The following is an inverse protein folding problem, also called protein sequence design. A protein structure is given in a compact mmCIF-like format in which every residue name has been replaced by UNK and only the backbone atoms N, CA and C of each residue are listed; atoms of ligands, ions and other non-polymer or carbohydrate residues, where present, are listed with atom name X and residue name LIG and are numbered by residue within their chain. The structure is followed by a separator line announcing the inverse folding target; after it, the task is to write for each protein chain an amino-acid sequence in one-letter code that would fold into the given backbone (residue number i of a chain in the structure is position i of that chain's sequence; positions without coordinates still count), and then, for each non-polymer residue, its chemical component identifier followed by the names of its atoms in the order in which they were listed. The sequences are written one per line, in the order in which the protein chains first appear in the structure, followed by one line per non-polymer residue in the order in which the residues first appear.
data_IF_359402715741
#
_entry.id   IF_359402715741
#
_cell.length_a   1.000
_cell.length_b   1.000
_cell.length_c   1.000
_cell.angle_alpha   90.00
_cell.angle_beta   90.00
_cell.angle_gamma   90.00
#
_symmetry.space_group_name_H-M   'P 1'
#
loop_
_entity.id
_entity.type
_entity.pdbx_description
1 polymer ?
#
# COMPACT_ATOMS: atom_id res chain seq x y z
N UNK A 1 -3.50 -4.54 20.40
CA UNK A 1 -3.76 -5.14 19.20
C UNK A 1 -2.63 -3.81 19.04
N UNK A 2 -1.52 -4.21 18.26
CA UNK A 2 -0.18 -3.00 17.89
C UNK A 2 -1.43 -2.20 16.70
N UNK A 3 -0.92 -1.25 16.66
CA UNK A 3 -1.35 -0.16 15.99
C UNK A 3 -0.07 0.43 15.12
N UNK A 4 -0.98 0.52 13.43
CA UNK A 4 -0.19 0.47 12.76
C UNK A 4 -0.93 1.70 12.16
N UNK A 5 0.27 2.66 11.45
CA UNK A 5 0.00 4.00 10.54
C UNK A 5 0.28 3.40 8.57
N UNK A 6 -0.59 3.64 8.11
CA UNK A 6 -0.41 3.42 6.20
C UNK A 6 -0.16 5.12 5.51
N UNK A 7 1.30 5.37 5.42
CA UNK A 7 1.43 6.76 5.01
C UNK A 7 2.15 6.47 3.81
N UNK A 8 1.71 7.41 3.33
CA UNK A 8 1.75 7.11 1.34
C UNK A 8 2.63 8.10 1.12
N UNK A 9 4.01 7.87 0.19
CA UNK A 9 4.98 8.80 -0.65
C UNK A 9 4.64 8.90 -1.58
N UNK A 10 4.70 9.93 -2.14
CA UNK A 10 4.18 10.03 -3.98
C UNK A 10 4.88 11.52 -3.87
N UNK A 11 5.79 10.94 -4.88
CA UNK A 11 6.96 11.94 -5.24
C UNK A 11 8.05 12.76 -4.14
N UNK A 12 7.69 14.14 -3.93
CA UNK A 12 8.61 14.43 -2.64
C UNK A 12 7.79 14.65 -1.71
N UNK A 13 6.36 13.72 -1.66
CA UNK A 13 5.38 14.43 -0.78
C UNK A 13 5.23 13.02 0.30
N UNK A 14 5.31 13.26 1.56
CA UNK A 14 4.70 12.05 2.81
C UNK A 14 3.27 12.48 3.20
N UNK A 15 1.90 11.80 2.49
CA UNK A 15 1.05 11.85 3.38
C UNK A 15 0.86 11.25 4.85
N UNK A 16 0.90 11.69 5.84
CA UNK A 16 1.29 10.59 6.75
C UNK A 16 -0.53 10.56 7.05
N UNK A 17 -0.42 9.09 7.94
CA UNK A 17 -2.06 8.02 8.17
C UNK A 17 -1.91 8.98 9.76
N UNK A 18 -2.90 10.20 9.69
CA UNK A 18 -3.45 10.62 11.27
C UNK A 18 -3.97 9.95 12.56
N UNK A 19 -4.43 8.89 12.11
CA UNK A 19 -5.32 8.06 13.05
C UNK A 19 -4.73 6.61 13.29
N UNK A 20 -4.04 5.95 11.92
CA UNK A 20 -3.81 4.79 12.10
C UNK A 20 -5.01 3.51 12.14
N UNK A 21 -4.50 2.57 12.00
CA UNK A 21 -5.01 1.05 12.16
C UNK A 21 -5.05 0.20 13.39
N UNK A 22 -5.37 -0.35 14.83
CA UNK A 22 -4.97 -1.44 15.37
C UNK A 22 -5.54 -2.75 14.50
N UNK A 23 -4.46 -3.44 14.20
CA UNK A 23 -4.24 -4.63 13.17
C UNK A 23 -3.24 -5.81 14.19
N UNK A 24 -3.74 -6.98 13.72
CA UNK A 24 -3.14 -7.98 14.89
C UNK A 24 -1.95 -8.49 13.96
N UNK A 25 -1.53 -8.32 13.14
CA UNK A 25 0.25 -8.74 13.00
C UNK A 25 0.40 -7.86 12.14
N UNK A 26 1.53 -7.60 11.26
CA UNK A 26 2.35 -7.16 10.09
C UNK A 26 1.57 -7.47 9.06
N UNK A 27 1.82 -8.82 8.42
CA UNK A 27 0.50 -9.56 7.44
C UNK A 27 -0.68 -9.39 7.11
N UNK A 28 -1.32 -8.88 8.34
CA UNK A 28 -2.69 -8.78 8.20
C UNK A 28 -2.47 -6.64 7.80
N UNK A 29 -1.30 -5.91 7.43
CA UNK A 29 -0.82 -4.24 7.66
C UNK A 29 -0.87 -4.92 6.03
N UNK A 30 0.06 -5.98 5.41
CA UNK A 30 0.53 -5.77 4.34
C UNK A 30 -1.10 -6.20 3.22
N UNK A 31 -1.23 -7.04 3.91
CA UNK A 31 -3.28 -7.37 3.29
C UNK A 31 -3.95 -5.89 2.75
N UNK A 32 -3.32 -5.50 3.96
CA UNK A 32 -4.41 -3.65 4.21
C UNK A 32 -3.87 -2.51 2.89
N UNK A 33 -2.68 -2.72 3.37
CA UNK A 33 -1.82 -1.99 2.13
C UNK A 33 -2.27 -2.41 0.90
N UNK A 34 -1.99 -3.77 0.51
CA UNK A 34 -2.45 -3.57 -0.82
C UNK A 34 -3.45 -3.73 -1.33
N UNK A 35 -4.69 -3.70 -1.09
CA UNK A 35 -6.26 -3.23 -1.07
C UNK A 35 -6.17 -1.92 -1.09
N UNK A 36 -5.82 -1.04 -0.45
CA UNK A 36 -5.37 0.29 -0.68
C UNK A 36 -4.74 0.68 -1.89
N UNK A 37 -3.80 0.34 -2.44
CA UNK A 37 -2.98 0.44 -3.24
C UNK A 37 -3.82 0.13 -4.44
N UNK A 38 -4.23 -1.05 -4.38
CA UNK A 38 -5.68 -1.48 -5.60
C UNK A 38 -6.96 -0.80 -5.88
N UNK A 39 -6.94 -0.26 -4.59
CA UNK A 39 -8.52 0.69 -4.98
C UNK A 39 -8.35 1.69 -5.38
N UNK A 40 -6.72 2.30 -5.20
CA UNK A 40 -6.20 3.80 -6.10
C UNK A 40 -6.02 3.55 -7.48
N UNK A 41 -5.32 2.51 -7.62
CA UNK A 41 -5.41 2.04 -9.22
C UNK A 41 -6.94 2.30 -9.72
N UNK A 42 -7.88 1.58 -9.30
CA UNK A 42 -9.22 1.29 -9.64
C UNK A 42 -10.06 2.85 -9.81
N UNK A 43 -9.69 3.50 -8.95
CA UNK A 43 -10.66 4.98 -8.76
C UNK A 43 -9.42 5.93 -9.49
N UNK A 44 -8.37 5.99 -9.51
CA UNK A 44 -7.57 7.02 -10.37
C UNK A 44 -6.75 6.55 -11.54
N UNK A 45 -6.93 5.46 -12.04
CA UNK A 45 -6.04 4.60 -12.72
C UNK A 45 -4.49 4.94 -12.78
N UNK A 46 -3.80 4.39 -13.71
CA UNK A 46 -2.24 3.89 -13.57
C UNK A 46 -1.11 5.26 -13.93
N UNK A 47 -1.68 6.02 -13.87
CA UNK A 47 -0.90 7.34 -13.87
C UNK A 47 0.74 6.93 -13.19
N UNK A 48 1.67 7.59 -13.85
CA UNK A 48 3.20 7.61 -13.53
C UNK A 48 3.31 7.87 -12.62
N UNK A 49 2.72 9.14 -11.71
CA UNK A 49 2.58 8.94 -10.45
C UNK A 49 2.41 7.94 -9.56
N UNK A 50 1.44 7.62 -9.64
CA UNK A 50 1.04 6.36 -8.69
C UNK A 50 1.65 5.47 -8.60
N UNK A 51 2.27 5.06 -9.91
CA UNK A 51 3.17 4.20 -10.40
C UNK A 51 4.28 3.75 -9.28
N UNK A 52 4.73 5.20 -9.06
CA UNK A 52 6.15 5.73 -7.76
C UNK A 52 6.25 5.72 -7.58
N UNK A 53 4.53 5.94 -6.16
CA UNK A 53 4.19 5.67 -5.31
C UNK A 53 4.11 4.76 -4.03
N UNK A 54 5.03 4.51 -2.81
CA UNK A 54 4.90 3.90 -1.82
C UNK A 54 3.63 3.79 -0.75
N UNK A 55 3.55 2.81 -0.22
CA UNK A 55 2.51 2.91 1.14
C UNK A 55 3.95 2.55 1.68
N UNK A 56 4.49 3.27 2.95
CA UNK A 56 5.03 2.85 4.31
C UNK A 56 4.40 2.43 5.61
N UNK A 57 4.78 1.25 5.76
CA UNK A 57 3.60 1.22 6.71
C UNK A 57 4.37 1.41 8.13
N UNK A 58 4.10 2.21 9.49
CA UNK A 58 4.98 2.25 10.42
C UNK A 58 4.22 1.79 11.76
N UNK A 59 4.87 1.76 13.28
CA UNK A 59 4.14 0.94 14.66
C UNK A 59 3.87 2.21 15.01
N UNK A 60 3.47 1.64 15.98
CA UNK A 60 2.89 3.03 17.32
C UNK A 60 4.78 3.75 17.24
N UNK A 61 6.09 3.33 17.50
CA UNK A 61 7.01 3.37 17.53
C UNK A 61 7.86 4.68 16.69
N UNK A 62 6.90 4.48 15.45
CA UNK A 62 7.33 5.17 13.86
C UNK A 62 8.41 4.63 13.06
N UNK A 63 8.71 3.00 13.83
CA UNK A 63 9.42 2.39 12.75
C UNK A 63 9.22 1.82 11.90
N UNK A 64 9.41 1.94 10.44
CA UNK A 64 8.50 1.05 9.39
C UNK A 64 8.60 -0.14 9.52
N UNK A 65 7.55 -0.82 9.43
CA UNK A 65 7.28 -2.49 9.83
C UNK A 65 7.32 -3.27 8.38
N UNK A 66 6.51 -2.17 7.20
CA UNK A 66 7.41 -2.90 5.99
C UNK A 66 6.98 -2.09 4.92
N UNK A 67 7.34 -1.97 3.56
CA UNK A 67 6.47 -1.31 2.58
C UNK A 67 6.45 -1.54 1.26
N UNK A 68 5.22 -1.11 0.92
CA UNK A 68 4.71 -1.67 -0.52
C UNK A 68 4.66 -0.73 -1.60
N UNK A 69 5.58 -0.80 -2.13
CA UNK A 69 5.30 -0.14 -3.87
C UNK A 69 4.32 -0.16 -4.55
N UNK A 70 3.83 1.17 -5.23
CA UNK A 70 2.41 0.52 -5.71
C UNK A 70 2.78 -0.23 -7.07
N UNK A 71 3.93 -0.08 -7.53
CA UNK A 71 3.94 -1.17 -8.63
C UNK A 71 4.29 -2.84 -8.58
N UNK A 72 4.07 -2.83 -7.10
CA UNK A 72 4.50 -4.24 -6.72
C UNK A 72 2.85 -4.97 -7.23
N UNK A 73 1.88 -3.94 -6.63
CA UNK A 73 0.24 -4.36 -6.44
C UNK A 73 -0.02 -4.78 -8.14
N UNK A 74 0.76 -3.92 -9.26
CA UNK A 74 0.19 -4.73 -10.65
C UNK A 74 1.07 -5.39 -10.54
N UNK A 75 2.02 -5.63 -10.28
CA UNK A 75 3.22 -6.92 -10.41
C UNK A 75 1.98 -8.28 -10.10
N UNK A 76 1.36 -8.24 -8.85
CA UNK A 76 0.78 -9.06 -8.32
C UNK A 76 -0.61 -9.48 -8.51
N UNK A 77 -0.73 -8.47 -9.47
CA UNK A 77 -2.56 -8.60 -10.22
C UNK A 77 -2.66 -9.67 -11.01
N UNK A 78 -3.94 -10.59 -11.02
CA UNK A 78 -3.97 -11.78 -11.82
C UNK A 78 -4.17 -11.03 -13.54
N UNK A 79 -3.37 -11.76 -14.36
CA UNK A 79 -3.69 -11.38 -15.97
C UNK A 79 -4.99 -12.49 -16.40
N UNK A 80 -6.00 -11.59 -16.64
CA UNK A 80 -6.97 -12.97 -17.40
C UNK A 80 -6.78 -13.21 -18.77
N UNK A 81 -5.76 -12.42 -19.39
CA UNK A 81 -5.15 -12.86 -20.72
C UNK A 81 -3.88 -14.01 -19.87
N UNK A 82 -3.24 -14.34 -19.22
CA UNK A 82 -2.77 -15.45 -19.01
C UNK A 82 -3.19 -16.38 -18.30
N UNK A 83 -4.34 -15.96 -18.15
CA UNK A 83 -5.12 -17.67 -16.99
C UNK A 83 -6.50 -18.04 -18.56
N UNK A 84 -6.13 -17.05 -19.83
CA UNK A 84 -7.32 -17.97 -20.81
C UNK A 84 -6.43 -18.97 -21.55
N UNK A 85 -5.35 -18.97 -21.37
CA UNK A 85 -4.45 -20.08 -22.12
C UNK A 85 -4.97 -21.70 -21.61
#
# INVERSE_FOLDING_TARGET
MPRYFFNTRIGDELIVDPDGEELRDPDRAFEIARAMVLELFRSEGDSPTLLGAIIEVTDDDGEVVLEFPFSEAIVELPDENATRH
#
